data_IF_115281111464
#
_entry.id   IF_115281111464
#
_cell.length_a   1.000
_cell.length_b   1.000
_cell.length_c   1.000
_cell.angle_alpha   90.00
_cell.angle_beta   90.00
_cell.angle_gamma   90.00
#
_symmetry.space_group_name_H-M   'P 1'
#
loop_
_entity.id
_entity.type
_entity.pdbx_description
1 polymer ?
#
# COMPACT_ATOMS: atom_id res chain seq x y z
N UNK A 1 5.78 -19.46 21.31
CA UNK A 1 6.16 -18.16 20.39
C UNK A 1 5.47 -17.13 20.79
N UNK A 2 5.57 -15.67 20.93
CA UNK A 2 4.93 -14.93 21.29
C UNK A 2 4.07 -13.65 20.22
N UNK A 3 3.28 -14.06 19.89
CA UNK A 3 2.28 -13.81 18.98
C UNK A 3 3.29 -12.01 18.44
N UNK A 4 3.25 -11.16 19.67
CA UNK A 4 3.69 -10.20 19.41
C UNK A 4 4.77 -9.45 18.73
N UNK A 5 5.64 -10.68 17.90
CA UNK A 5 6.73 -10.17 16.84
C UNK A 5 6.61 -10.33 16.03
N UNK A 6 5.63 -11.03 15.94
CA UNK A 6 4.99 -11.44 13.85
C UNK A 6 3.59 -10.12 13.63
N UNK A 7 4.08 -9.61 12.17
CA UNK A 7 3.58 -8.96 11.89
C UNK A 7 1.88 -9.73 11.25
N UNK A 8 0.75 -9.55 11.13
CA UNK A 8 -0.24 -10.11 10.99
C UNK A 8 -1.33 -9.49 9.98
N UNK A 9 -1.83 -9.96 8.74
CA UNK A 9 -2.30 -8.96 8.11
C UNK A 9 -3.19 -9.81 7.45
N UNK A 10 -4.79 -9.51 7.54
CA UNK A 10 -6.48 -10.07 7.13
C UNK A 10 -6.74 -9.02 6.00
N UNK A 11 -6.85 -9.64 4.67
CA UNK A 11 -7.92 -8.16 3.82
C UNK A 11 -9.44 -8.90 4.32
N UNK A 12 -9.84 -7.45 4.02
CA UNK A 12 -11.55 -7.37 4.13
C UNK A 12 -11.77 -6.91 2.86
N UNK A 13 -13.32 -7.70 2.53
CA UNK A 13 -14.00 -6.92 0.77
C UNK A 13 -15.24 -6.71 1.88
N UNK A 14 -16.27 -6.07 0.87
CA UNK A 14 -17.65 -5.29 1.49
C UNK A 14 -17.93 -5.39 -0.38
N UNK A 15 -18.85 -5.85 -0.58
CA UNK A 15 -19.65 -6.39 -2.05
C UNK A 15 -18.82 -6.79 -3.23
N UNK A 16 -17.36 -7.68 -2.70
CA UNK A 16 -16.81 -8.09 -3.79
C UNK A 16 -15.85 -7.01 -3.75
N UNK A 17 -15.44 -5.91 -3.37
CA UNK A 17 -14.50 -4.76 -3.60
C UNK A 17 -13.34 -5.13 -2.29
N UNK A 18 -11.89 -5.22 -2.38
CA UNK A 18 -11.12 -5.18 -1.17
C UNK A 18 -11.30 -3.60 -0.73
N UNK A 19 -11.52 -3.58 0.78
CA UNK A 19 -11.71 -2.03 1.43
C UNK A 19 -10.17 -2.01 2.26
N UNK A 20 -9.80 -3.35 2.51
CA UNK A 20 -8.29 -2.43 3.11
C UNK A 20 -8.17 -4.05 4.48
N UNK A 21 -7.16 -4.03 4.90
CA UNK A 21 -6.60 -4.86 5.88
C UNK A 21 -6.17 -4.49 7.19
N UNK A 22 -6.66 -5.75 8.07
CA UNK A 22 -6.21 -5.33 9.73
C UNK A 22 -5.27 -6.01 9.81
N UNK A 23 -4.54 -5.12 10.72
CA UNK A 23 -3.18 -5.41 10.53
C UNK A 23 -3.24 -5.60 12.58
N UNK A 24 -2.23 -6.87 12.74
CA UNK A 24 -1.92 -7.33 14.26
C UNK A 24 -0.84 -7.66 14.86
N UNK A 25 -0.20 -7.86 15.74
CA UNK A 25 0.65 -7.92 16.48
C UNK A 25 1.24 -6.73 16.56
N UNK A 26 2.15 -6.19 15.21
CA UNK A 26 2.96 -4.88 15.44
C UNK A 26 2.53 -4.34 13.88
N UNK A 27 3.60 -3.09 14.03
CA UNK A 27 3.13 -2.39 12.80
C UNK A 27 4.72 -2.48 12.22
N UNK A 28 4.72 -2.22 10.77
CA UNK A 28 6.18 -2.80 10.09
C UNK A 28 7.19 -1.64 10.63
N UNK A 29 8.18 -1.78 11.06
CA UNK A 29 9.47 -0.71 11.68
C UNK A 29 10.42 -0.22 11.06
N UNK A 30 10.52 -0.99 9.76
CA UNK A 30 11.56 -0.84 8.71
C UNK A 30 10.69 -0.86 7.45
N UNK A 31 11.72 -0.24 6.20
CA UNK A 31 11.08 -0.19 5.12
C UNK A 31 11.20 -1.55 4.02
N UNK A 32 11.99 -2.54 4.88
CA UNK A 32 12.18 -4.13 4.54
C UNK A 32 11.17 -4.69 4.96
N UNK A 33 10.18 -4.51 6.01
CA UNK A 33 9.06 -5.21 6.66
C UNK A 33 7.85 -4.30 6.07
N UNK A 34 8.01 -2.64 5.79
CA UNK A 34 6.72 -2.74 4.81
C UNK A 34 6.66 -3.16 3.22
N UNK A 35 7.96 -3.41 3.15
CA UNK A 35 8.10 -3.77 1.33
C UNK A 35 7.46 -5.58 1.24
N UNK A 36 7.68 -6.14 2.55
CA UNK A 36 7.19 -7.56 2.62
C UNK A 36 5.56 -7.60 3.08
N UNK A 37 5.27 -6.55 3.60
CA UNK A 37 3.60 -6.18 3.69
C UNK A 37 2.94 -5.77 2.62
N UNK A 38 3.76 -4.74 1.81
CA UNK A 38 3.39 -4.87 0.05
C UNK A 38 3.25 -5.87 -0.83
N UNK A 39 4.24 -6.51 -0.37
CA UNK A 39 3.96 -8.02 -1.14
C UNK A 39 3.23 -8.92 -1.03
N UNK A 40 2.60 -8.59 0.11
CA UNK A 40 1.41 -9.55 1.21
C UNK A 40 -0.29 -8.36 0.11
N UNK A 41 -0.15 -7.47 0.19
CA UNK A 41 -0.94 -6.81 -0.59
C UNK A 41 -1.60 -6.70 -1.98
N UNK A 42 -0.19 -6.97 -2.34
CA UNK A 42 -0.08 -6.92 -4.11
C UNK A 42 -0.51 -8.33 -4.40
N UNK A 43 -0.23 -9.16 -3.59
CA UNK A 43 -0.83 -10.77 -3.92
C UNK A 43 -2.33 -10.62 -3.68
N UNK A 44 -2.89 -10.11 -3.01
CA UNK A 44 -4.31 -9.98 -2.90
C UNK A 44 -5.21 -9.08 -3.76
N UNK A 45 -3.82 -7.98 -4.20
CA UNK A 45 -4.67 -7.34 -5.15
C UNK A 45 -4.52 -8.11 -6.78
N UNK A 46 -4.22 -9.23 -6.96
CA UNK A 46 -3.67 -10.06 -8.06
C UNK A 46 -4.86 -10.76 -8.15
N UNK A 47 -5.71 -10.81 -7.53
CA UNK A 47 -6.95 -11.98 -7.45
C UNK A 47 -8.40 -10.90 -8.24
N UNK A 48 -8.59 -11.40 -8.95
CA UNK A 48 -9.27 -11.28 -10.09
C UNK A 48 -10.62 -10.73 -9.74
N UNK A 49 -11.46 -9.07 -10.00
CA UNK A 49 -12.60 -8.71 -9.41
C UNK A 49 -12.54 -7.84 -7.75
N UNK A 50 -11.37 -8.23 -7.13
CA UNK A 50 -11.27 -7.22 -5.68
C UNK A 50 -11.12 -5.69 -5.83
N UNK A 51 -10.09 -5.56 -6.96
CA UNK A 51 -10.16 -4.10 -7.15
C UNK A 51 -10.04 -3.90 -8.55
N UNK A 52 -11.35 -2.98 -8.64
CA UNK A 52 -11.68 -2.42 -10.16
C UNK A 52 -10.80 -1.59 -10.85
N UNK A 53 -10.15 -0.95 -10.24
CA UNK A 53 -9.12 0.11 -10.71
C UNK A 53 -8.27 0.37 -9.52
N UNK A 54 -6.95 0.83 -9.81
CA UNK A 54 -5.57 1.37 -9.13
C UNK A 54 -5.92 2.30 -8.18
N UNK A 55 -5.99 1.42 -6.89
CA UNK A 55 -6.68 2.31 -5.80
C UNK A 55 -5.70 2.72 -4.91
N UNK A 56 -6.07 3.99 -3.95
CA UNK A 56 -5.15 4.08 -2.93
C UNK A 56 -5.43 3.63 -1.49
N UNK A 57 -4.50 3.49 -0.65
CA UNK A 57 -4.61 2.86 0.66
C UNK A 57 -4.02 3.91 1.78
N UNK A 58 -4.34 3.98 2.49
CA UNK A 58 -4.16 5.01 3.51
C UNK A 58 -3.82 3.98 5.21
N UNK A 59 -2.43 3.59 5.32
CA UNK A 59 -2.57 3.56 7.10
C UNK A 59 -3.41 4.43 8.05
N UNK A 60 -3.70 3.60 8.82
CA UNK A 60 -4.53 4.12 10.20
C UNK A 60 -4.25 3.70 11.45
N UNK A 61 -3.79 3.87 12.45
CA UNK A 61 -3.20 3.48 13.44
C UNK A 61 -4.56 3.37 14.60
N UNK A 62 -5.81 4.37 14.30
CA UNK A 62 -6.66 4.36 15.23
C UNK A 62 -7.54 2.77 15.12
N UNK A 63 -7.66 2.56 16.35
CA UNK A 63 -8.13 1.18 16.28
C UNK A 63 -9.95 1.58 16.22
N UNK A 64 -11.05 0.76 15.26
CA UNK A 64 -12.51 0.90 15.62
C UNK A 64 -12.87 0.57 16.57
N UNK A 65 -14.22 0.50 17.29
CA UNK A 65 -14.56 0.41 18.33
C UNK A 65 -14.56 -0.81 19.29
N UNK A 66 -14.78 -1.93 18.37
CA UNK A 66 -14.60 -3.08 18.36
C UNK A 66 -13.21 -3.87 18.03
N UNK A 67 -12.26 -3.64 18.20
CA UNK A 67 -11.36 -4.85 17.53
C UNK A 67 -11.18 -5.94 17.30
N UNK A 68 -10.74 -6.72 16.75
CA UNK A 68 -10.51 -7.85 17.63
C UNK A 68 -9.29 -8.42 18.17
N UNK A 69 -9.30 -9.06 18.91
CA UNK A 69 -8.11 -9.16 19.97
C UNK A 69 -6.63 -9.08 19.12
N UNK A 70 -5.31 -8.15 19.38
CA UNK A 70 -3.92 -7.63 18.83
C UNK A 70 -4.14 -7.07 17.86
N UNK A 71 -5.66 -6.62 17.14
CA UNK A 71 -5.34 -5.62 16.03
C UNK A 71 -4.43 -3.99 17.01
N UNK A 72 -3.58 -3.96 15.63
CA UNK A 72 -2.57 -2.85 16.03
C UNK A 72 -3.09 -1.74 15.21
N UNK A 73 -3.80 -1.92 14.00
CA UNK A 73 -4.25 -0.78 13.26
C UNK A 73 -5.01 -1.35 11.68
N UNK A 74 -5.54 -0.18 10.52
CA UNK A 74 -6.13 -0.56 9.56
C UNK A 74 -5.09 0.39 8.31
N UNK A 75 -5.20 -0.62 6.89
CA UNK A 75 -5.36 -0.36 6.55
C UNK A 75 -5.87 -0.43 5.29
N UNK A 76 -6.60 1.16 4.98
CA UNK A 76 -8.14 1.20 4.31
C UNK A 76 -8.09 1.86 3.04
N UNK A 77 -8.67 1.60 2.08
CA UNK A 77 -9.02 2.19 0.85
C UNK A 77 -9.68 3.43 0.86
N UNK A 78 -9.01 4.23 0.55
CA UNK A 78 -9.27 5.75 0.52
C UNK A 78 -9.86 6.11 -1.31
N UNK A 79 -9.65 5.43 -1.81
CA UNK A 79 -10.28 5.58 -3.19
C UNK A 79 -9.54 5.60 -4.57
N UNK A 80 -9.77 5.37 -5.85
CA UNK A 80 -9.09 5.31 -6.85
C UNK A 80 -8.34 6.48 -7.13
N UNK A 81 -7.40 6.20 -8.03
CA UNK A 81 -6.39 7.12 -8.39
C UNK A 81 -6.90 8.14 -9.49
N UNK A 82 -7.57 7.83 -10.20
CA UNK A 82 -8.25 7.99 -11.36
C UNK A 82 -9.65 8.18 -11.29
N UNK A 83 -10.72 9.02 -12.16
CA UNK A 83 -11.72 8.92 -11.76
C UNK A 83 -12.64 10.36 -11.56
N UNK A 84 -14.26 10.08 -11.47
CA UNK A 84 -14.66 10.87 -10.46
C UNK A 84 -15.05 11.03 -9.32
N UNK A 85 -14.46 9.85 -8.31
CA UNK A 85 -14.25 9.32 -7.35
C UNK A 85 -12.81 9.29 -6.49
N UNK A 86 -12.00 9.85 -7.50
CA UNK A 86 -10.42 9.91 -7.15
C UNK A 86 -9.94 10.46 -5.53
N UNK A 87 -8.78 9.86 -5.32
CA UNK A 87 -8.11 10.61 -3.85
C UNK A 87 -8.37 12.19 -4.25
N UNK A 88 -8.62 13.06 -3.89
CA UNK A 88 -8.16 14.72 -3.85
C UNK A 88 -6.21 14.93 -3.46
N UNK A 89 -6.18 15.68 -4.36
CA UNK A 89 -4.39 16.27 -3.73
C UNK A 89 -4.83 16.95 -2.72
N UNK A 90 -3.73 17.04 -1.75
CA UNK A 90 -3.83 17.30 -0.65
C UNK A 90 -4.41 16.53 0.86
N UNK A 91 -5.09 15.44 0.51
CA UNK A 91 -6.00 14.75 0.93
C UNK A 91 -5.31 14.23 2.92
N UNK A 92 -4.37 14.30 2.61
CA UNK A 92 -3.37 14.12 3.70
C UNK A 92 -2.43 15.05 4.43
N UNK A 93 -2.61 16.27 4.28
CA UNK A 93 -1.48 17.33 4.23
C UNK A 93 -2.34 17.94 5.53
N UNK A 94 -3.14 17.66 6.77
CA UNK A 94 -3.69 18.03 7.76
C UNK A 94 -2.84 16.78 8.92
N UNK A 95 -2.76 15.61 8.19
CA UNK A 95 -2.75 14.41 9.24
C UNK A 95 -2.26 13.32 7.97
N UNK A 96 -0.78 12.83 7.69
CA UNK A 96 -0.09 12.75 7.27
C UNK A 96 0.18 11.16 7.87
N UNK A 97 -0.73 10.02 7.37
CA UNK A 97 -0.79 8.72 7.61
C UNK A 97 1.08 8.14 7.62
N UNK A 98 1.33 7.52 8.86
CA UNK A 98 2.60 6.62 8.71
C UNK A 98 2.99 5.65 6.96
N UNK A 99 2.42 5.48 6.47
CA UNK A 99 2.64 5.13 4.51
C UNK A 99 1.26 5.51 4.18
N UNK A 100 1.52 5.31 2.75
CA UNK A 100 0.42 5.43 1.83
C UNK A 100 0.56 4.66 1.24
N UNK A 101 -0.25 3.50 0.39
CA UNK A 101 0.07 2.41 -0.48
C UNK A 101 -1.07 2.93 -1.39
N UNK A 102 -0.29 2.35 -2.86
CA UNK A 102 -1.34 2.28 -4.31
C UNK A 102 -1.39 0.95 -4.63
N UNK A 103 -2.34 0.17 -4.90
CA UNK A 103 -2.57 -1.62 -5.02
C UNK A 103 -2.91 -1.20 -6.97
N UNK A 104 -2.56 -1.79 -7.82
CA UNK A 104 -2.76 -2.16 -9.22
C UNK A 104 -3.29 -3.27 -9.53
N UNK A 105 -4.59 -3.69 -9.62
CA UNK A 105 -4.63 -5.02 -10.27
C UNK A 105 -4.82 -4.91 -11.88
N UNK A 106 -4.30 -6.73 -12.01
CA UNK A 106 -3.58 -7.03 -13.06
C UNK A 106 -4.10 -5.88 -14.73
N UNK A 107 -5.58 -5.56 -14.47
CA UNK A 107 -5.78 -4.90 -15.81
C UNK A 107 -5.78 -3.45 -15.72
N UNK A 108 -4.71 -3.02 -15.07
CA UNK A 108 -3.61 -1.43 -14.84
C UNK A 108 -2.49 -1.69 -14.94
N UNK A 109 -1.82 -2.80 -14.20
CA UNK A 109 -0.46 -3.27 -14.25
C UNK A 109 0.15 -3.31 -15.83
N UNK A 110 1.35 -2.82 -15.39
CA UNK A 110 1.62 -3.13 -16.98
C UNK A 110 3.34 -3.82 -16.05
N UNK A 111 3.48 -5.22 -16.45
CA UNK A 111 4.66 -5.75 -15.76
C UNK A 111 6.04 -5.42 -16.69
N UNK A 112 6.61 -5.04 -15.55
CA UNK A 112 8.07 -5.07 -15.71
C UNK A 112 8.88 -6.08 -16.93
N UNK A 113 8.12 -7.59 -16.98
CA UNK A 113 8.63 -8.77 -17.84
C UNK A 113 7.49 -8.99 -18.83
N UNK A 114 7.73 -9.54 -19.77
CA UNK A 114 6.98 -9.22 -20.94
C UNK A 114 6.46 -11.01 -20.32
N UNK A 115 7.22 -11.75 -19.60
CA UNK A 115 6.40 -13.34 -19.52
C UNK A 115 5.46 -13.23 -18.25
N UNK A 116 5.05 -11.85 -17.88
CA UNK A 116 4.05 -12.37 -16.27
C UNK A 116 3.01 -10.93 -17.09
N UNK A 117 2.46 -11.11 -18.03
CA UNK A 117 1.63 -10.86 -18.27
C UNK A 117 0.35 -11.23 -17.41
N UNK A 118 -0.50 -10.19 -17.06
CA UNK A 118 -1.51 -10.14 -16.02
C UNK A 118 -0.94 -10.14 -14.17
N UNK A 119 0.39 -9.89 -14.35
CA UNK A 119 0.68 -9.35 -12.75
C UNK A 119 -0.35 -8.13 -12.47
N UNK A 120 0.02 -8.39 -10.64
CA UNK A 120 -0.47 -6.89 -10.49
C UNK A 120 0.26 -6.27 -9.63
N UNK A 121 0.59 -4.87 -9.45
CA UNK A 121 1.95 -4.72 -9.22
C UNK A 121 1.25 -3.58 -7.68
N UNK A 122 2.51 -2.62 -7.30
CA UNK A 122 1.70 -1.82 -6.13
C UNK A 122 3.10 -0.61 -5.95
N UNK A 123 3.13 -0.31 -4.97
CA UNK A 123 3.91 0.67 -4.08
C UNK A 123 3.73 0.91 -2.57
N UNK A 124 4.33 1.30 -2.37
CA UNK A 124 4.41 2.04 -0.79
C UNK A 124 5.30 2.97 -0.87
N UNK A 125 4.87 4.12 -0.02
CA UNK A 125 5.38 5.38 0.17
C UNK A 125 5.40 5.45 1.81
N UNK A 126 6.45 5.57 2.33
CA UNK A 126 7.03 5.80 3.62
C UNK A 126 6.97 7.20 3.60
N UNK A 127 6.34 8.61 4.31
CA UNK A 127 6.41 9.97 4.22
C UNK A 127 7.95 10.02 4.82
N UNK A 128 8.73 11.04 4.58
CA UNK A 128 9.51 11.45 5.52
C UNK A 128 9.62 12.74 5.64
N UNK A 129 10.84 13.33 6.63
CA UNK A 129 10.25 14.67 7.06
C UNK A 129 11.86 15.43 6.23
N UNK A 130 11.69 15.63 5.18
CA UNK A 130 13.00 16.13 4.70
C UNK A 130 13.92 17.51 5.00
N UNK A 131 13.12 18.14 5.55
CA UNK A 131 13.45 19.30 6.42
C UNK A 131 14.24 19.20 7.72
N UNK A 132 14.01 17.64 8.18
CA UNK A 132 14.41 17.54 9.22
C UNK A 132 15.37 16.60 8.41
N UNK A 133 16.10 15.89 7.76
CA UNK A 133 17.29 15.18 6.94
C UNK A 133 15.83 13.59 7.03
N UNK A 134 15.27 13.73 7.16
CA UNK A 134 14.43 12.65 7.33
C UNK A 134 14.05 12.03 5.34
N UNK A 135 14.32 11.30 4.66
CA UNK A 135 14.46 11.25 3.31
C UNK A 135 12.77 10.29 3.31
N UNK A 136 12.07 10.40 2.29
CA UNK A 136 11.38 9.05 1.34
C UNK A 136 11.89 8.08 1.53
N UNK A 137 11.26 7.15 1.88
CA UNK A 137 11.06 5.49 2.11
C UNK A 137 10.15 5.16 1.23
N UNK A 138 10.21 4.09 -0.07
CA UNK A 138 9.58 3.80 -0.72
C UNK A 138 9.71 2.25 -1.04
N UNK A 139 8.55 1.48 -1.48
CA UNK A 139 9.03 0.08 -2.20
C UNK A 139 7.75 -0.38 -3.52
N UNK A 140 8.41 -0.95 -4.45
CA UNK A 140 7.71 -1.76 -5.51
C UNK A 140 7.47 -2.94 -5.84
N UNK A 141 6.41 -3.55 -5.69
CA UNK A 141 6.00 -5.15 -5.67
C UNK A 141 5.54 -5.53 -7.12
N UNK A 142 6.17 -6.12 -8.20
CA UNK A 142 4.70 -7.11 -8.61
C UNK A 142 4.87 -8.58 -8.48
N UNK A 143 3.57 -9.05 -8.62
CA UNK A 143 2.98 -10.69 -8.36
C UNK A 143 2.00 -11.18 -9.29
N UNK A 144 2.45 -11.90 -9.66
CA UNK A 144 1.48 -13.48 -10.69
C UNK A 144 0.22 -13.55 -10.25
N UNK A 145 -0.88 -13.71 -11.20
CA UNK A 145 -2.20 -14.54 -10.42
C UNK A 145 -1.87 -15.53 -9.62
N UNK A 146 -0.67 -16.23 -9.34
CA UNK A 146 -0.67 -17.18 -8.95
C UNK A 146 -0.11 -17.02 -7.10
N UNK A 147 0.08 -15.63 -7.06
CA UNK A 147 0.88 -15.05 -5.72
C UNK A 147 2.34 -15.01 -5.65
N UNK A 148 3.12 -15.58 -7.11
CA UNK A 148 4.39 -15.32 -6.97
C UNK A 148 5.22 -14.34 -7.29
N UNK A 149 5.69 -13.28 -6.57
CA UNK A 149 6.15 -12.35 -6.39
C UNK A 149 7.21 -12.13 -7.81
N UNK A 150 7.83 -11.26 -8.59
CA UNK A 150 8.58 -11.15 -9.40
C UNK A 150 9.57 -10.25 -9.69
N UNK A 151 9.01 -8.81 -8.98
CA UNK A 151 9.81 -7.81 -8.53
C UNK A 151 9.87 -7.57 -7.55
N UNK A 152 10.64 -6.65 -6.70
CA UNK A 152 10.70 -6.45 -5.47
C UNK A 152 11.68 -5.45 -4.92
N UNK A 153 11.76 -4.39 -5.13
CA UNK A 153 12.20 -2.85 -4.89
C UNK A 153 12.21 -2.11 -3.62
N UNK A 154 12.92 -1.96 -3.17
CA UNK A 154 13.16 -0.69 -1.73
C UNK A 154 14.35 0.09 -1.87
N UNK A 155 13.78 1.54 -1.85
CA UNK A 155 14.77 2.37 -1.89
C UNK A 155 14.56 3.19 -0.94
N UNK A 156 15.71 4.12 0.29
CA UNK A 156 15.48 5.43 0.72
C UNK A 156 16.23 6.45 0.30
N UNK A 157 15.73 7.63 0.54
CA UNK A 157 16.14 8.45 -0.27
C UNK A 157 15.56 9.11 -1.79
N UNK A 158 14.11 8.82 -1.96
CA UNK A 158 13.30 8.39 -3.09
C UNK A 158 12.92 9.90 -3.62
N UNK A 159 13.33 10.53 -4.69
CA UNK A 159 12.52 11.61 -5.03
C UNK A 159 11.25 11.20 -5.47
N UNK A 160 10.00 11.55 -4.98
CA UNK A 160 8.36 10.87 -5.45
C UNK A 160 8.31 11.70 -6.76
N UNK A 161 8.88 12.55 -7.27
CA UNK A 161 8.47 12.77 -9.17
C UNK A 161 9.72 11.57 -9.96
N UNK A 162 10.33 10.69 -9.61
CA UNK A 162 10.99 9.88 -9.73
C UNK A 162 10.24 8.57 -10.98
N UNK A 163 8.98 8.44 -9.92
CA UNK A 163 8.12 7.13 -10.40
C UNK A 163 6.68 7.90 -10.21
N UNK A 164 5.91 7.51 -10.81
CA UNK A 164 4.23 8.05 -11.22
C UNK A 164 3.40 7.93 -9.96
N UNK A 165 3.92 6.37 -9.28
CA UNK A 165 3.43 5.70 -8.04
C UNK A 165 3.81 7.07 -6.80
N UNK A 166 5.03 7.01 -6.64
CA UNK A 166 5.55 7.87 -5.79
C UNK A 166 4.76 9.54 -6.06
N UNK A 167 4.92 9.89 -6.57
CA UNK A 167 4.64 11.27 -7.45
C UNK A 167 3.11 11.58 -6.78
N UNK A 168 2.41 10.24 -7.14
CA UNK A 168 0.38 10.23 -6.97
C UNK A 168 0.81 10.49 -4.91
N UNK A 169 1.22 9.52 -4.73
CA UNK A 169 1.17 9.55 -3.76
C UNK A 169 1.87 10.55 -2.49
N UNK A 170 2.92 10.72 -2.53
CA UNK A 170 3.43 12.36 -2.21
C UNK A 170 2.48 13.53 -2.84
N UNK A 171 1.66 13.75 -3.51
CA UNK A 171 0.65 14.73 -3.73
C UNK A 171 -0.45 14.62 -3.00
N UNK A 172 -0.89 13.44 -2.70
CA UNK A 172 -1.97 13.23 -1.77
C UNK A 172 -1.57 14.15 0.01
N UNK A 173 0.15 14.19 0.15
CA UNK A 173 0.24 14.46 1.16
C UNK A 173 0.63 15.84 1.06
N UNK A 174 0.87 16.63 -0.08
CA UNK A 174 1.52 18.02 -0.03
C UNK A 174 0.09 18.72 0.20
N UNK A 175 0.56 20.09 0.91
CA UNK A 175 -0.60 21.02 1.22
C UNK A 175 -0.30 22.23 -0.13
#
# INVERSE_FOLDING_TARGET
MNGNEQIGLAAFHTAGSLRGFVVSGRWPESTREWAQLLAVTVRVASLPGLLTTSTVFGVREELPDDPEPGTVGLVLAEGPVIGDEAVEPGRFAAHQPPALIVLHPPSETRPSLPECTGAASGCVLLPGLPHLGLEHRAAWVEAEADGTVTSLVSRVGVDPNSDPDTAVLAMLLAS
#
